data_IF_126782850336
#
_entry.id   IF_126782850336
#
_cell.length_a   1.000
_cell.length_b   1.000
_cell.length_c   1.000
_cell.angle_alpha   90.00
_cell.angle_beta   90.00
_cell.angle_gamma   90.00
#
_symmetry.space_group_name_H-M   'P 1'
#
loop_
_entity.id
_entity.type
_entity.pdbx_description
1 polymer ?
#
# COMPACT_ATOMS: atom_id res chain seq x y z
N UNK A 1 -10.10 -1.76 18.38
CA UNK A 1 -8.03 -2.52 18.10
C UNK A 1 -7.24 -2.18 17.21
N UNK A 2 -6.49 -1.70 17.99
CA UNK A 2 -5.03 -1.13 17.23
C UNK A 2 -4.55 -1.96 16.02
N UNK A 3 -4.95 -1.87 15.00
CA UNK A 3 -4.10 -3.29 13.59
C UNK A 3 -2.76 -2.71 14.00
N UNK A 4 -1.62 -3.37 14.06
CA UNK A 4 -0.07 -3.01 14.25
C UNK A 4 -0.11 -3.06 12.74
N UNK A 5 0.14 -2.26 12.23
CA UNK A 5 0.74 -1.74 10.68
C UNK A 5 2.02 -2.52 10.36
N UNK A 6 2.14 -3.43 9.10
CA UNK A 6 3.29 -4.46 8.80
C UNK A 6 3.65 -3.24 7.77
N UNK A 7 5.24 -3.04 7.36
CA UNK A 7 6.18 -2.58 6.18
C UNK A 7 7.05 -3.27 5.61
N UNK A 8 7.07 -3.71 4.59
CA UNK A 8 7.41 -4.38 3.49
C UNK A 8 8.07 -3.82 2.40
N UNK A 9 9.54 -3.43 2.25
CA UNK A 9 10.57 -2.99 1.18
C UNK A 9 10.61 -3.94 -0.06
N UNK A 10 10.00 -3.77 -1.08
CA UNK A 10 10.67 -4.79 -2.25
C UNK A 10 11.30 -3.98 -3.14
N UNK A 11 12.73 -4.34 -2.87
CA UNK A 11 13.89 -3.54 -3.60
C UNK A 11 13.97 -3.82 -5.26
N UNK A 12 13.15 -4.71 -5.40
CA UNK A 12 13.33 -4.79 -7.35
C UNK A 12 12.05 -4.20 -7.87
N UNK A 13 10.94 -4.36 -7.22
CA UNK A 13 9.74 -3.64 -7.73
C UNK A 13 9.84 -2.20 -7.56
N UNK A 14 10.83 -1.53 -6.55
CA UNK A 14 10.72 -0.36 -6.11
C UNK A 14 9.31 -0.40 -5.58
N UNK A 15 8.56 -0.73 -4.40
CA UNK A 15 7.70 -0.95 -4.18
C UNK A 15 7.40 -0.89 -2.26
N UNK A 16 6.90 -0.02 -1.84
CA UNK A 16 6.39 -0.26 -0.14
C UNK A 16 5.27 -0.89 -0.33
N UNK A 17 5.09 -1.45 0.57
CA UNK A 17 3.69 -2.38 1.00
C UNK A 17 3.31 -1.77 2.63
N UNK A 18 2.00 -1.49 2.67
CA UNK A 18 2.06 -1.06 3.82
C UNK A 18 0.46 -1.60 4.59
N UNK A 19 0.60 -2.85 5.45
CA UNK A 19 -0.21 -3.46 5.36
C UNK A 19 -0.95 -3.53 6.86
N UNK A 20 -2.18 -3.40 6.85
CA UNK A 20 -2.85 -3.91 8.24
C UNK A 20 -3.66 -5.21 8.09
N UNK A 21 -3.51 -6.07 7.17
CA UNK A 21 -3.06 -7.21 7.59
C UNK A 21 -2.56 -8.48 5.99
N UNK A 22 -2.11 -9.55 6.46
CA UNK A 22 -1.80 -9.91 4.80
C UNK A 22 -2.83 -9.85 3.83
N UNK A 23 -2.26 -9.67 2.50
CA UNK A 23 -3.06 -10.01 1.26
C UNK A 23 -3.71 -11.34 1.49
N UNK A 24 -4.62 -10.91 0.80
CA UNK A 24 -6.02 -12.04 0.36
C UNK A 24 -6.79 -12.03 -1.15
N UNK A 25 -6.95 -12.77 -1.86
CA UNK A 25 -7.20 -12.60 -3.09
C UNK A 25 -8.87 -12.08 -3.16
N UNK A 26 -9.80 -12.25 -2.21
CA UNK A 26 -10.88 -11.09 -2.34
C UNK A 26 -10.74 -9.70 -2.58
N UNK A 27 -9.86 -9.33 -1.70
CA UNK A 27 -9.33 -7.68 -1.56
C UNK A 27 -9.85 -7.29 -2.82
N UNK A 28 -10.77 -6.20 -3.23
CA UNK A 28 -10.34 -5.11 -4.74
C UNK A 28 -9.65 -4.56 -4.41
N UNK A 29 -8.80 -4.25 -5.82
CA UNK A 29 -7.49 -3.09 -5.40
C UNK A 29 -8.04 -2.22 -6.59
N UNK A 30 -7.89 -0.34 -5.86
CA UNK A 30 -7.92 0.77 -6.50
C UNK A 30 -6.81 1.37 -6.96
N UNK A 31 -6.72 2.15 -7.37
CA UNK A 31 -5.52 3.22 -7.91
C UNK A 31 -6.14 4.52 -7.06
N UNK A 32 -5.46 4.89 -6.32
CA UNK A 32 -6.37 5.74 -5.39
C UNK A 32 -5.42 7.29 -5.83
N UNK A 33 -4.29 7.14 -6.17
CA UNK A 33 -2.91 8.09 -6.81
C UNK A 33 -2.03 7.60 -7.44
N UNK A 34 -1.76 8.18 -8.59
CA UNK A 34 -0.61 7.79 -9.36
C UNK A 34 0.25 7.03 -8.59
N UNK A 35 0.61 5.60 -8.32
CA UNK A 35 1.52 4.91 -8.62
C UNK A 35 1.44 4.52 -6.78
N UNK A 36 -0.20 5.05 -6.52
CA UNK A 36 -0.50 4.41 -5.15
C UNK A 36 -1.92 3.78 -5.16
N UNK A 37 -1.85 2.10 -5.02
CA UNK A 37 -2.55 0.92 -5.27
C UNK A 37 -3.40 0.88 -3.63
N UNK A 38 -4.69 0.95 -3.30
CA UNK A 38 -5.39 0.60 -1.84
C UNK A 38 -5.90 -0.98 -2.34
N UNK A 39 -5.77 -1.92 -1.39
CA UNK A 39 -6.13 -3.02 -1.41
C UNK A 39 -7.51 -3.02 -0.18
N UNK A 40 -9.17 -3.38 -0.83
CA UNK A 40 -9.86 -3.11 -0.16
C UNK A 40 -10.56 -4.21 0.64
N UNK A 41 -11.25 -4.23 2.02
CA UNK A 41 -11.93 -4.83 2.96
C UNK A 41 -13.10 -5.55 1.71
N UNK A 42 -13.84 -6.36 0.87
CA UNK A 42 -14.96 -6.54 0.54
C UNK A 42 -16.40 -6.18 0.78
N UNK A 43 -16.51 -6.19 2.23
CA UNK A 43 -17.48 -5.88 2.51
C UNK A 43 -17.88 -4.53 4.01
N UNK A 44 -16.35 -3.80 4.11
CA UNK A 44 -16.42 -2.48 4.76
C UNK A 44 -15.92 -1.75 3.45
N UNK A 45 -15.25 -2.00 2.85
CA UNK A 45 -14.45 -1.02 1.65
C UNK A 45 -13.25 -0.25 2.35
N UNK A 46 -12.92 -0.61 3.84
CA UNK A 46 -12.21 -0.13 4.16
C UNK A 46 -11.06 -0.39 3.83
N UNK A 47 -9.83 0.74 3.77
CA UNK A 47 -8.47 0.44 3.07
C UNK A 47 -7.44 -0.69 4.28
N UNK A 48 -7.33 -1.96 3.37
CA UNK A 48 -6.66 -2.69 4.60
C UNK A 48 -5.09 -2.57 4.12
N UNK A 49 -4.43 -3.23 2.78
CA UNK A 49 -3.38 -2.48 2.43
C UNK A 49 -2.75 -1.15 1.46
N UNK A 50 -1.78 -0.85 1.58
CA UNK A 50 -1.72 0.10 0.38
C UNK A 50 -0.02 -0.51 -0.33
N UNK A 51 -0.18 -0.39 -1.85
CA UNK A 51 1.33 -0.06 -2.57
C UNK A 51 1.74 0.62 -3.00
N UNK A 52 2.69 1.52 -2.84
CA UNK A 52 3.34 2.60 -3.20
C UNK A 52 4.70 2.44 -4.04
N UNK A 53 4.40 2.66 -5.53
CA UNK A 53 5.39 1.95 -6.48
C UNK A 53 6.12 3.54 -6.66
N UNK A 54 7.56 3.47 -7.31
CA UNK A 54 9.08 4.30 -7.44
C UNK A 54 9.15 4.98 -5.87
N UNK A 55 8.81 3.94 -4.56
CA UNK A 55 9.37 4.62 -3.36
C UNK A 55 10.65 5.14 -3.19
N UNK A 56 11.54 4.54 -3.84
CA UNK A 56 13.01 5.21 -3.72
C UNK A 56 12.90 6.86 -4.31
N UNK A 57 12.10 6.98 -5.66
CA UNK A 57 11.70 7.92 -5.88
C UNK A 57 11.81 9.45 -5.38
N UNK A 58 10.09 8.97 -4.72
CA UNK A 58 9.27 9.17 -4.15
C UNK A 58 10.30 10.32 -2.65
N UNK A 59 11.19 9.49 -2.15
CA UNK A 59 11.94 10.05 -0.85
C UNK A 59 13.16 10.04 -1.45
N UNK A 60 13.14 10.25 -2.47
CA UNK A 60 14.72 11.15 -3.09
C UNK A 60 14.08 12.77 -3.07
N UNK A 61 13.21 12.29 -4.05
CA UNK A 61 12.07 14.23 -4.65
C UNK A 61 11.90 14.77 -3.27
N UNK A 62 12.00 14.50 -1.99
CA UNK A 62 11.04 15.33 -1.14
C UNK A 62 9.62 15.45 -1.38
N UNK A 63 8.67 14.89 -2.31
CA UNK A 63 7.37 15.20 -2.54
C UNK A 63 7.08 13.98 -1.70
N UNK A 64 6.98 14.64 -0.33
CA UNK A 64 6.08 13.73 0.66
C UNK A 64 5.22 15.15 1.43
N UNK A 65 4.26 15.15 0.47
CA UNK A 65 2.83 16.22 1.31
C UNK A 65 3.38 17.53 0.04
#
# INVERSE_FOLDING_TARGET
MDSKLTFEYDRIGDILYINKCTPYPEQESTEIEYGVVARLNPKTNEVENLEVTFFSKRLLEKNWF
#
